data_IF_537730725378
#
_entry.id   IF_537730725378
#
_cell.length_a   1.000
_cell.length_b   1.000
_cell.length_c   1.000
_cell.angle_alpha   90.00
_cell.angle_beta   90.00
_cell.angle_gamma   90.00
#
_symmetry.space_group_name_H-M   'P 1'
#
loop_
_entity.id
_entity.type
_entity.pdbx_description
1 polymer ?
#
# COMPACT_ATOMS: atom_id res chain seq x y z
N UNK A 1 11.39 -29.57 40.28
CA UNK A 1 12.82 -30.01 39.60
C UNK A 1 12.03 -30.07 38.48
N UNK A 2 12.85 -30.07 37.66
CA UNK A 2 12.47 -29.94 36.24
C UNK A 2 12.44 -31.68 35.47
N UNK A 3 10.92 -31.31 34.91
CA UNK A 3 10.73 -32.66 34.14
C UNK A 3 10.68 -32.29 32.76
N UNK A 4 11.81 -32.95 31.97
CA UNK A 4 12.16 -33.17 30.89
C UNK A 4 11.30 -33.11 29.93
N UNK A 5 9.77 -33.79 30.31
CA UNK A 5 8.61 -34.03 29.26
C UNK A 5 7.44 -32.31 29.46
N UNK A 6 8.29 -31.36 30.11
CA UNK A 6 7.67 -30.33 30.49
C UNK A 6 8.03 -28.80 29.76
N UNK A 7 9.38 -29.68 29.37
CA UNK A 7 10.47 -28.17 28.39
C UNK A 7 9.70 -28.23 26.72
N UNK A 8 9.92 -27.02 26.59
CA UNK A 8 10.53 -27.25 25.14
C UNK A 8 11.57 -27.99 24.29
N UNK A 9 11.16 -28.97 23.44
CA UNK A 9 11.93 -29.62 22.90
C UNK A 9 13.42 -29.24 22.11
N UNK A 10 13.02 -27.98 21.31
CA UNK A 10 14.33 -27.32 21.10
C UNK A 10 14.77 -26.74 22.16
N UNK A 11 14.19 -25.75 22.93
CA UNK A 11 15.02 -25.28 24.34
C UNK A 11 15.50 -26.40 25.11
N UNK A 12 14.75 -27.52 25.16
CA UNK A 12 16.04 -28.67 25.94
C UNK A 12 17.10 -29.22 24.68
N UNK A 13 16.92 -29.13 23.91
CA UNK A 13 18.38 -29.92 22.84
C UNK A 13 19.17 -28.68 23.18
N UNK A 14 19.01 -27.55 22.99
CA UNK A 14 20.01 -26.16 23.46
C UNK A 14 20.80 -26.77 24.98
N UNK A 15 19.86 -27.08 25.75
CA UNK A 15 20.48 -26.82 27.68
C UNK A 15 21.23 -28.33 27.94
N UNK A 16 19.91 -29.32 27.42
CA UNK A 16 20.11 -30.44 28.65
C UNK A 16 21.27 -30.83 28.53
N UNK A 17 22.30 -31.07 27.66
CA UNK A 17 23.39 -31.67 27.73
C UNK A 17 24.42 -30.91 29.12
N UNK A 18 24.58 -29.87 29.14
CA UNK A 18 25.14 -29.57 30.78
C UNK A 18 24.16 -29.53 31.69
N UNK A 19 22.79 -29.67 31.26
CA UNK A 19 22.09 -29.93 32.71
C UNK A 19 22.04 -31.16 33.55
N UNK A 20 22.04 -32.11 32.34
CA UNK A 20 22.14 -33.37 33.19
C UNK A 20 23.66 -33.58 33.44
N UNK A 21 24.78 -32.69 32.84
CA UNK A 21 26.05 -32.73 33.83
C UNK A 21 26.07 -32.44 35.01
N UNK A 22 25.03 -31.31 35.37
CA UNK A 22 24.92 -30.72 36.75
C UNK A 22 25.94 -29.49 36.40
N UNK A 23 26.32 -28.73 35.08
CA UNK A 23 27.01 -28.09 34.70
C UNK A 23 26.25 -26.62 34.77
N UNK A 24 25.12 -26.19 35.58
CA UNK A 24 24.30 -25.26 35.95
C UNK A 24 24.80 -23.78 35.44
N UNK A 25 25.81 -23.88 35.44
CA UNK A 25 26.68 -21.98 35.10
C UNK A 25 26.82 -22.53 33.56
N UNK A 26 27.04 -23.14 33.01
CA UNK A 26 26.89 -23.49 31.51
C UNK A 26 25.62 -23.86 30.84
N UNK A 27 24.77 -24.48 31.34
CA UNK A 27 23.39 -24.40 31.12
C UNK A 27 22.43 -23.06 31.03
N UNK A 28 22.38 -22.11 32.20
CA UNK A 28 22.40 -20.66 32.27
C UNK A 28 22.90 -19.83 31.09
N UNK A 29 24.28 -19.88 30.66
CA UNK A 29 24.47 -18.97 29.49
C UNK A 29 24.01 -19.95 28.33
N UNK A 30 23.83 -21.46 28.05
CA UNK A 30 23.04 -21.89 26.88
C UNK A 30 22.10 -21.84 26.50
N UNK A 31 21.00 -21.55 27.99
CA UNK A 31 19.89 -20.83 27.94
C UNK A 31 19.29 -19.50 27.35
N UNK A 32 20.58 -18.29 27.73
CA UNK A 32 20.47 -16.88 27.12
C UNK A 32 20.54 -16.97 25.20
N UNK A 33 21.83 -17.99 25.37
CA UNK A 33 22.37 -17.75 23.62
C UNK A 33 21.05 -18.29 23.07
N UNK A 34 20.22 -19.32 23.62
CA UNK A 34 19.07 -20.01 22.87
C UNK A 34 18.13 -18.97 22.35
N UNK A 35 17.68 -17.98 23.63
CA UNK A 35 16.99 -16.75 23.51
C UNK A 35 17.45 -15.51 22.42
N UNK A 36 18.84 -15.25 22.36
CA UNK A 36 19.45 -14.48 21.99
C UNK A 36 19.70 -15.05 20.25
N UNK A 37 19.70 -16.33 19.98
CA UNK A 37 19.67 -16.74 18.68
C UNK A 37 18.24 -16.44 18.27
N UNK A 38 16.94 -17.61 19.23
CA UNK A 38 15.93 -17.27 18.75
C UNK A 38 15.75 -15.81 18.04
N UNK A 39 15.96 -14.58 19.05
CA UNK A 39 15.72 -13.29 18.43
C UNK A 39 15.94 -12.75 17.31
N UNK A 40 17.10 -13.04 17.46
CA UNK A 40 18.05 -12.68 15.73
C UNK A 40 16.94 -13.71 14.50
N UNK A 41 17.18 -14.83 14.49
CA UNK A 41 16.13 -15.65 13.44
C UNK A 41 14.99 -14.80 13.31
N UNK A 42 14.49 -14.65 14.42
CA UNK A 42 12.64 -13.93 13.90
C UNK A 42 12.66 -12.01 13.60
N UNK A 43 14.06 -11.80 14.13
CA UNK A 43 14.35 -10.26 13.53
C UNK A 43 15.20 -9.97 12.43
N UNK A 44 15.28 -11.19 11.83
CA UNK A 44 16.55 -11.30 11.05
C UNK A 44 17.32 -10.58 11.30
N UNK A 45 17.95 -10.19 12.07
CA UNK A 45 19.61 -9.39 12.24
C UNK A 45 20.17 -10.00 13.04
N UNK A 46 21.25 -10.41 12.42
CA UNK A 46 22.52 -11.13 13.05
C UNK A 46 23.53 -10.04 13.14
N UNK A 47 23.27 -8.93 13.49
CA UNK A 47 24.65 -8.04 13.00
C UNK A 47 25.01 -7.51 14.57
N UNK A 48 23.74 -8.01 15.82
CA UNK A 48 23.45 -7.46 16.93
C UNK A 48 23.70 -8.39 18.19
N UNK A 49 23.99 -8.22 19.02
CA UNK A 49 23.97 -9.15 20.22
C UNK A 49 23.92 -8.69 21.52
N UNK A 50 22.95 -9.30 22.15
CA UNK A 50 23.17 -8.77 23.63
C UNK A 50 22.73 -7.56 23.55
N UNK A 51 22.60 -7.38 24.95
CA UNK A 51 22.08 -5.84 25.22
C UNK A 51 21.48 -4.54 24.03
N UNK A 52 22.51 -4.99 23.30
CA UNK A 52 22.04 -4.13 21.86
C UNK A 52 21.29 -4.36 21.10
N UNK A 53 20.85 -5.89 21.00
CA UNK A 53 20.11 -6.30 19.94
C UNK A 53 18.74 -6.19 20.57
N UNK A 54 18.48 -6.42 22.07
CA UNK A 54 17.44 -6.31 22.65
C UNK A 54 16.73 -4.97 22.74
N UNK A 55 17.94 -3.91 22.59
CA UNK A 55 17.15 -2.48 22.96
C UNK A 55 16.64 -2.38 21.28
N UNK A 56 17.33 -2.88 20.50
CA UNK A 56 17.10 -2.44 19.19
C UNK A 56 15.47 -3.30 18.73
N UNK A 57 15.48 -4.53 18.91
CA UNK A 57 14.36 -4.83 18.60
C UNK A 57 12.89 -4.80 19.70
N UNK A 58 13.39 -4.67 21.11
CA UNK A 58 11.84 -4.24 22.01
C UNK A 58 11.90 -2.81 22.10
N UNK A 59 12.49 -2.08 21.19
CA UNK A 59 12.55 -0.32 21.40
C UNK A 59 10.80 0.03 21.51
N UNK A 60 11.12 1.24 22.36
CA UNK A 60 10.06 1.85 22.40
C UNK A 60 9.12 2.53 21.30
N UNK A 61 9.72 3.50 20.42
CA UNK A 61 9.67 3.99 19.11
C UNK A 61 9.04 2.74 18.04
N UNK A 62 10.19 2.02 17.86
CA UNK A 62 9.80 1.30 16.58
C UNK A 62 9.98 -0.54 17.31
N UNK A 63 9.39 -1.29 17.63
CA UNK A 63 9.96 -2.59 18.46
C UNK A 63 9.75 -3.29 16.91
N UNK A 64 10.79 -4.24 16.48
CA UNK A 64 10.65 -4.68 15.44
C UNK A 64 10.39 -6.23 15.67
N UNK A 65 9.94 -6.90 17.01
CA UNK A 65 9.42 -7.96 17.13
C UNK A 65 8.03 -7.59 18.23
N UNK A 66 6.86 -7.98 18.12
CA UNK A 66 5.73 -7.68 19.04
C UNK A 66 5.22 -8.61 19.65
N UNK A 67 5.29 -8.53 21.00
CA UNK A 67 4.40 -9.17 21.61
C UNK A 67 2.87 -9.36 22.08
N UNK A 68 2.32 -8.02 21.56
CA UNK A 68 1.20 -7.77 21.37
C UNK A 68 0.61 -6.89 20.45
N UNK A 69 -0.34 -6.36 20.73
CA UNK A 69 -0.94 -5.32 19.14
C UNK A 69 -0.34 -3.78 19.92
N UNK A 70 0.23 -3.72 20.90
CA UNK A 70 1.06 -2.37 21.02
C UNK A 70 0.34 -0.77 21.07
N UNK A 71 -0.93 -1.04 20.86
CA UNK A 71 -1.97 -0.17 20.61
C UNK A 71 -2.23 0.26 21.62
N UNK A 72 -2.87 -0.30 23.20
CA UNK A 72 -3.19 0.58 24.23
C UNK A 72 -2.12 0.52 24.80
N UNK A 73 -2.15 2.15 26.06
CA UNK A 73 -0.48 1.90 27.14
C UNK A 73 -0.11 0.86 27.99
N UNK A 74 -1.17 0.03 28.10
CA UNK A 74 -1.10 -1.15 28.93
C UNK A 74 -0.20 -1.86 27.90
N UNK A 75 -0.26 -2.50 26.78
CA UNK A 75 0.17 -3.43 25.95
C UNK A 75 1.80 -2.60 25.42
N UNK A 76 1.61 -1.62 25.74
CA UNK A 76 3.07 -0.53 25.32
C UNK A 76 3.93 -0.98 26.89
N UNK A 77 3.42 -0.66 27.91
CA UNK A 77 4.12 -1.06 28.85
C UNK A 77 4.30 -2.57 29.03
N UNK A 78 3.74 -3.72 28.55
CA UNK A 78 3.96 -4.93 28.84
C UNK A 78 4.97 -4.97 27.37
N UNK A 79 5.36 -4.89 26.46
CA UNK A 79 6.30 -4.45 25.34
C UNK A 79 7.38 -4.35 25.55
N UNK A 80 7.45 -3.05 26.64
CA UNK A 80 8.53 -2.45 26.93
C UNK A 80 8.88 -3.15 28.35
N UNK A 81 8.20 -3.75 29.09
CA UNK A 81 8.37 -4.44 29.94
C UNK A 81 9.50 -5.95 29.97
N UNK A 82 8.21 -6.68 28.40
CA UNK A 82 9.54 -8.13 28.26
C UNK A 82 10.25 -7.45 27.86
N UNK A 83 10.98 -6.62 27.18
CA UNK A 83 12.00 -6.31 26.77
C UNK A 83 13.25 -5.93 27.80
N UNK A 84 12.93 -4.82 28.35
CA UNK A 84 13.55 -5.51 30.01
C UNK A 84 13.94 -6.80 31.02
N UNK A 85 12.62 -7.33 30.96
CA UNK A 85 12.68 -8.71 31.62
C UNK A 85 13.97 -9.65 30.92
N UNK A 86 13.89 -9.92 29.48
CA UNK A 86 15.04 -10.52 28.44
C UNK A 86 15.88 -9.51 28.78
N UNK A 87 16.50 -8.46 28.42
CA UNK A 87 17.81 -7.53 28.77
C UNK A 87 18.42 -7.97 30.10
N UNK A 88 17.50 -7.89 31.32
CA UNK A 88 18.20 -8.33 32.77
C UNK A 88 18.70 -10.24 32.35
N UNK A 89 17.75 -10.72 31.97
CA UNK A 89 18.72 -12.35 31.73
C UNK A 89 20.15 -12.15 31.43
N UNK A 90 19.78 -11.09 30.09
CA UNK A 90 21.30 -10.94 29.13
C UNK A 90 22.11 -10.36 30.29
N UNK A 91 22.11 -9.60 31.22
CA UNK A 91 22.87 -8.48 31.16
C UNK A 91 23.29 -9.35 32.93
N UNK A 92 22.19 -9.61 33.73
CA UNK A 92 22.44 -10.07 34.83
C UNK A 92 23.03 -11.71 35.33
N UNK A 93 22.44 -12.73 33.87
CA UNK A 93 23.26 -14.01 33.72
C UNK A 93 24.25 -13.87 33.07
N UNK A 94 23.90 -14.10 31.39
CA UNK A 94 24.61 -14.12 30.46
C UNK A 94 26.33 -13.60 30.87
N UNK A 95 26.50 -12.45 30.82
CA UNK A 95 27.73 -11.46 30.91
C UNK A 95 28.51 -11.59 32.01
N UNK A 96 27.98 -11.85 32.99
CA UNK A 96 28.62 -11.97 34.52
C UNK A 96 29.37 -13.20 34.47
N UNK A 97 28.69 -14.64 33.79
CA UNK A 97 28.76 -16.02 33.57
C UNK A 97 30.13 -16.23 32.31
N UNK A 98 30.18 -15.09 31.60
CA UNK A 98 30.96 -15.01 30.27
C UNK A 98 32.97 -14.55 30.83
N UNK A 99 32.76 -13.81 32.44
CA UNK A 99 33.36 -12.70 32.40
C UNK A 99 34.13 -13.82 33.80
N UNK A 100 33.31 -14.25 35.00
CA UNK A 100 33.75 -13.91 35.70
C UNK A 100 33.06 -15.95 36.16
N UNK A 101 33.98 -16.77 36.60
CA UNK A 101 34.32 -18.07 36.44
C UNK A 101 33.87 -18.58 37.95
N UNK A 102 33.90 -17.64 38.93
CA UNK A 102 33.54 -17.67 40.32
C UNK A 102 31.95 -17.70 40.52
N UNK A 103 31.13 -17.54 39.41
CA UNK A 103 30.00 -17.48 40.03
C UNK A 103 29.62 -19.13 39.75
N UNK A 104 29.01 -19.41 40.83
CA UNK A 104 27.62 -20.69 41.48
C UNK A 104 26.54 -20.94 41.61
N UNK A 105 25.90 -20.94 40.47
CA UNK A 105 24.52 -21.30 40.95
C UNK A 105 23.96 -22.83 41.36
N UNK A 106 23.17 -22.72 42.35
CA UNK A 106 22.27 -24.17 42.96
C UNK A 106 21.33 -24.60 41.88
N UNK A 107 20.96 -25.65 41.78
CA UNK A 107 20.20 -26.96 40.72
C UNK A 107 18.56 -25.83 41.25
N UNK A 108 18.27 -25.65 42.39
CA UNK A 108 16.95 -25.17 42.32
C UNK A 108 17.05 -23.64 41.86
N UNK A 109 17.77 -22.86 41.59
CA UNK A 109 17.84 -21.53 41.53
C UNK A 109 17.75 -21.54 39.69
N UNK A 110 18.93 -22.50 39.13
CA UNK A 110 19.13 -22.47 37.55
C UNK A 110 17.33 -23.61 37.25
N UNK A 111 17.14 -24.68 37.94
CA UNK A 111 15.20 -25.07 37.67
C UNK A 111 14.27 -23.52 37.71
N UNK A 112 14.62 -22.71 38.61
CA UNK A 112 13.61 -21.81 38.71
C UNK A 112 13.68 -21.08 37.29
N UNK A 113 14.69 -20.51 37.14
CA UNK A 113 15.15 -19.44 35.82
C UNK A 113 14.56 -20.33 34.66
N UNK A 114 15.34 -21.71 34.36
CA UNK A 114 14.75 -22.36 33.23
C UNK A 114 13.73 -22.30 32.79
N UNK A 115 12.68 -22.81 34.10
CA UNK A 115 11.05 -22.96 33.93
C UNK A 115 10.43 -21.41 33.97
N UNK A 116 11.26 -20.30 34.38
CA UNK A 116 10.67 -18.90 33.67
C UNK A 116 10.86 -18.98 32.34
N UNK A 117 11.98 -19.15 32.01
CA UNK A 117 12.01 -18.95 30.46
C UNK A 117 11.44 -19.58 29.70
N UNK A 118 10.97 -21.15 30.04
CA UNK A 118 9.94 -21.82 29.26
C UNK A 118 8.83 -21.57 28.99
N UNK A 119 8.19 -21.31 30.37
CA UNK A 119 6.43 -20.65 29.96
C UNK A 119 6.51 -19.51 29.96
N UNK A 120 7.05 -18.60 30.17
CA UNK A 120 7.18 -16.83 30.23
C UNK A 120 7.57 -16.59 29.10
N UNK A 121 9.06 -16.86 29.07
CA UNK A 121 9.90 -15.79 27.89
C UNK A 121 9.60 -16.71 26.26
N UNK A 122 9.83 -18.33 26.46
CA UNK A 122 9.79 -18.62 24.51
C UNK A 122 8.06 -18.89 24.58
N UNK A 123 6.68 -18.91 25.11
CA UNK A 123 5.53 -18.68 24.64
C UNK A 123 5.28 -17.57 23.94
N UNK A 124 6.07 -16.04 24.62
CA UNK A 124 5.22 -15.36 24.29
C UNK A 124 6.42 -14.36 23.02
N UNK A 125 7.74 -14.99 22.51
CA UNK A 125 8.64 -14.98 21.80
C UNK A 125 7.61 -15.95 20.57
N UNK A 126 7.33 -17.01 20.94
CA UNK A 126 6.87 -17.89 19.62
C UNK A 126 5.65 -17.11 19.02
N UNK A 127 4.35 -16.82 20.11
CA UNK A 127 3.42 -15.88 19.49
C UNK A 127 3.87 -14.23 19.30
N UNK A 128 5.12 -14.21 19.25
CA UNK A 128 5.57 -12.81 18.25
C UNK A 128 5.24 -12.92 16.91
N UNK A 129 4.12 -11.97 16.47
CA UNK A 129 4.02 -12.41 15.04
C UNK A 129 4.60 -11.21 14.53
N UNK A 130 5.30 -12.38 13.36
CA UNK A 130 5.86 -11.43 12.65
C UNK A 130 5.16 -10.06 12.01
N UNK A 131 5.30 -9.09 12.00
CA UNK A 131 4.82 -7.66 11.48
C UNK A 131 3.53 -7.94 10.93
N UNK A 132 2.23 -8.14 11.66
CA UNK A 132 1.38 -8.88 11.09
C UNK A 132 -0.13 -8.34 11.23
N UNK A 133 0.21 -7.04 12.25
CA UNK A 133 -1.07 -5.83 12.30
C UNK A 133 -1.26 -5.30 11.32
N UNK A 134 -1.76 -5.22 10.41
CA UNK A 134 -2.02 -4.13 8.63
C UNK A 134 -2.64 -3.44 9.35
N UNK A 135 -3.81 -3.32 10.02
CA UNK A 135 -4.50 -2.20 10.35
C UNK A 135 -4.16 -1.65 11.41
N UNK A 136 -3.04 -1.80 12.24
CA UNK A 136 -2.04 -0.53 13.25
C UNK A 136 -1.41 0.21 12.00
N UNK A 137 -0.60 -0.24 11.07
CA UNK A 137 0.04 0.13 10.51
C UNK A 137 -0.29 1.24 9.39
N UNK A 138 -1.87 1.49 8.86
CA UNK A 138 -2.49 2.13 8.83
C UNK A 138 -3.25 3.20 9.47
N UNK A 139 -3.13 2.67 10.65
CA UNK A 139 -3.84 3.47 12.00
C UNK A 139 -2.35 4.46 12.13
N UNK A 140 -1.02 4.08 12.31
CA UNK A 140 0.10 4.30 12.69
C UNK A 140 0.43 5.55 12.19
N UNK A 141 0.74 4.74 10.62
CA UNK A 141 1.36 5.88 9.63
C UNK A 141 0.63 7.04 9.44
N UNK A 142 -0.50 7.18 8.83
CA UNK A 142 -1.25 7.55 8.44
C UNK A 142 -2.41 9.10 9.17
N UNK A 143 -2.52 8.51 10.40
CA UNK A 143 -3.36 9.64 11.31
C UNK A 143 -2.69 11.05 11.81
N UNK A 144 -1.88 11.63 11.16
CA UNK A 144 -1.77 12.92 11.24
C UNK A 144 -0.68 13.75 10.39
N UNK A 145 -0.46 13.29 9.56
CA UNK A 145 0.39 14.12 7.95
C UNK A 145 0.15 14.16 6.80
N UNK A 146 -0.14 15.13 6.21
CA UNK A 146 -0.57 15.72 4.85
C UNK A 146 0.62 15.21 4.18
N UNK A 147 1.31 14.78 4.36
CA UNK A 147 3.08 14.75 3.82
C UNK A 147 3.19 13.02 3.52
N UNK A 148 2.42 12.73 2.59
CA UNK A 148 2.79 11.12 1.84
C UNK A 148 3.53 11.76 1.23
N UNK A 149 4.81 11.60 1.39
CA UNK A 149 6.27 11.70 1.14
C UNK A 149 7.07 9.81 0.89
N UNK A 150 7.62 10.20 -0.41
CA UNK A 150 8.15 9.00 -0.59
C UNK A 150 9.36 8.69 0.42
N UNK A 151 9.99 10.10 1.16
CA UNK A 151 11.04 9.78 1.88
C UNK A 151 10.57 9.40 3.67
N UNK A 152 9.24 9.59 3.57
CA UNK A 152 8.61 8.91 5.00
C UNK A 152 8.37 7.33 4.48
N UNK A 153 8.02 7.06 3.52
CA UNK A 153 7.35 5.98 3.25
C UNK A 153 8.73 4.78 2.78
N UNK A 154 9.91 5.33 2.49
CA UNK A 154 11.16 5.04 2.91
C UNK A 154 11.72 4.50 4.07
N UNK A 155 11.34 5.31 4.84
CA UNK A 155 11.95 5.82 5.88
C UNK A 155 11.34 4.57 6.87
N UNK A 156 9.98 4.29 7.05
CA UNK A 156 9.01 3.63 7.04
C UNK A 156 9.76 2.23 6.98
N UNK A 157 9.69 1.76 5.90
CA UNK A 157 10.09 0.21 5.05
C UNK A 157 11.40 -0.27 5.67
N UNK A 158 12.18 0.97 5.91
CA UNK A 158 13.71 0.50 6.55
C UNK A 158 13.33 -0.27 7.52
N UNK A 159 12.68 0.00 8.46
CA UNK A 159 12.70 -0.44 9.65
C UNK A 159 11.51 -1.68 9.49
N UNK A 160 10.93 -2.37 8.52
CA UNK A 160 10.38 -3.44 8.42
C UNK A 160 11.44 -4.71 7.67
N UNK A 161 11.83 -6.14 8.01
CA UNK A 161 12.45 -6.91 7.88
C UNK A 161 11.60 -6.79 6.28
N UNK A 162 12.61 -8.03 5.39
CA UNK A 162 12.29 -8.60 4.18
C UNK A 162 11.01 -9.68 4.17
N UNK A 163 11.52 -10.23 5.15
CA UNK A 163 10.15 -11.32 5.01
C UNK A 163 8.42 -10.80 5.37
N UNK A 164 8.79 -9.64 6.58
CA UNK A 164 7.50 -9.26 6.75
C UNK A 164 7.05 -8.14 5.88
N UNK A 165 7.64 -7.65 4.94
CA UNK A 165 7.05 -6.25 3.91
C UNK A 165 6.67 -7.53 2.71
N UNK A 166 6.87 -8.81 2.66
CA UNK A 166 6.13 -9.52 1.60
C UNK A 166 4.55 -9.71 2.13
N UNK A 167 4.68 -10.37 3.35
CA UNK A 167 3.05 -10.38 4.59
C UNK A 167 2.53 -9.14 4.48
N UNK A 168 3.03 -8.30 4.83
CA UNK A 168 2.27 -6.78 4.48
C UNK A 168 1.92 -6.42 3.24
N UNK A 169 2.39 -6.59 1.93
CA UNK A 169 1.77 -6.68 0.78
C UNK A 169 0.80 -7.41 0.21
N UNK A 170 1.36 -8.64 0.96
CA UNK A 170 0.21 -9.62 0.17
C UNK A 170 -1.58 -8.79 1.60
N UNK A 171 -1.10 -9.05 2.20
CA UNK A 171 -2.61 -8.37 3.39
C UNK A 171 -2.76 -7.49 2.95
N UNK A 172 -2.37 -6.26 2.13
CA UNK A 172 -2.80 -5.04 1.42
C UNK A 172 -3.43 -5.54 0.09
N UNK A 173 -2.93 -6.29 -0.44
CA UNK A 173 -3.34 -6.79 -1.68
C UNK A 173 -4.62 -7.55 -1.47
N UNK A 174 -5.01 -8.53 -0.30
CA UNK A 174 -5.99 -9.22 -0.25
C UNK A 174 -7.21 -8.28 0.50
N UNK A 175 -6.87 -7.44 1.43
CA UNK A 175 -7.72 -6.30 1.62
C UNK A 175 -7.95 -4.75 1.05
N UNK A 176 -7.48 -4.68 -0.28
CA UNK A 176 -7.50 -3.52 -1.02
C UNK A 176 -8.67 -2.36 -0.80
N UNK A 177 -9.93 -3.28 -0.92
CA UNK A 177 -11.20 -3.00 -0.81
C UNK A 177 -11.42 -1.84 0.67
N UNK A 178 -10.65 -2.26 1.85
CA UNK A 178 -10.35 -1.86 2.99
C UNK A 178 -10.29 -1.08 3.24
N UNK A 179 -9.31 -0.50 2.71
CA UNK A 179 -8.56 0.98 2.45
C UNK A 179 -9.24 2.55 2.26
N UNK A 180 -8.79 3.07 3.23
CA UNK A 180 -9.16 4.39 2.90
C UNK A 180 -8.53 4.61 1.63
N UNK A 181 -9.15 5.78 1.24
CA UNK A 181 -9.05 6.95 0.03
C UNK A 181 -7.98 7.75 0.33
N UNK A 182 -7.24 7.68 -0.50
CA UNK A 182 -6.54 8.67 -1.43
C UNK A 182 -4.55 8.80 -0.20
N UNK A 183 -4.22 7.99 0.27
CA UNK A 183 -2.93 8.20 1.51
C UNK A 183 -1.72 7.42 1.08
N UNK A 184 -1.81 6.40 0.64
CA UNK A 184 -1.23 5.21 0.92
C UNK A 184 -0.35 4.89 -0.80
N UNK A 185 -0.62 5.74 -1.87
CA UNK A 185 0.01 5.49 -3.03
C UNK A 185 1.74 5.29 -2.67
N UNK A 186 2.76 6.39 -2.41
CA UNK A 186 4.04 5.84 -2.26
C UNK A 186 4.11 5.04 -1.17
N UNK A 187 3.47 4.70 -0.24
CA UNK A 187 3.95 3.54 0.46
C UNK A 187 4.02 2.33 0.02
N UNK A 188 2.52 2.13 -0.42
CA UNK A 188 2.13 0.75 -1.90
C UNK A 188 3.52 0.10 -2.40
N UNK A 189 3.23 1.17 -3.72
CA UNK A 189 4.54 1.24 -4.29
C UNK A 189 5.70 1.45 -3.99
N UNK A 190 6.34 1.81 -3.26
CA UNK A 190 7.33 1.96 -2.49
C UNK A 190 7.86 0.40 -1.76
N UNK A 191 6.75 -0.23 -1.31
CA UNK A 191 6.33 -1.59 -0.41
C UNK A 191 7.27 -2.57 -1.81
N UNK A 192 5.89 -2.30 -2.71
CA UNK A 192 6.07 -3.50 -3.84
C UNK A 192 7.53 -3.55 -4.51
N UNK A 193 7.81 -2.29 -4.97
CA UNK A 193 9.70 -2.42 -5.52
C UNK A 193 10.05 -3.09 -4.19
N UNK A 194 10.52 -3.01 -2.98
CA UNK A 194 11.27 -3.63 -2.30
C UNK A 194 11.49 -4.69 -2.24
N UNK A 195 10.31 -5.56 -2.58
CA UNK A 195 10.38 -6.79 -3.00
C UNK A 195 11.29 -7.69 -3.80
N UNK A 196 11.65 -8.82 -3.50
CA UNK A 196 12.31 -9.77 -4.12
C UNK A 196 11.36 -9.94 -5.41
N UNK A 197 12.09 -10.12 -6.66
CA UNK A 197 11.00 -10.41 -8.01
C UNK A 197 10.64 -11.87 -7.50
N UNK A 198 10.73 -13.16 -6.76
CA UNK A 198 9.97 -14.16 -6.31
C UNK A 198 8.70 -13.18 -5.63
N UNK A 199 8.62 -12.41 -4.53
CA UNK A 199 7.77 -12.00 -3.69
C UNK A 199 7.25 -11.33 -4.96
N UNK A 200 7.08 -10.70 -5.91
CA UNK A 200 5.91 -9.67 -6.34
C UNK A 200 5.94 -10.38 -7.62
N UNK A 201 6.29 -11.59 -8.37
CA UNK A 201 5.31 -12.67 -8.99
C UNK A 201 4.15 -13.07 -8.13
N UNK A 202 4.51 -13.44 -6.70
CA UNK A 202 3.43 -14.08 -5.88
C UNK A 202 2.38 -13.31 -6.25
N UNK A 203 2.61 -11.86 -5.42
CA UNK A 203 2.24 -10.40 -5.43
C UNK A 203 1.41 -10.46 -6.92
N UNK A 204 1.59 -10.75 -7.77
CA UNK A 204 1.10 -10.64 -9.27
C UNK A 204 0.14 -11.66 -9.34
N UNK A 205 0.08 -12.70 -9.50
CA UNK A 205 -0.44 -13.93 -8.75
C UNK A 205 -1.92 -13.65 -7.64
N UNK A 206 -1.67 -12.88 -6.95
CA UNK A 206 -2.96 -12.70 -6.16
C UNK A 206 -3.42 -11.76 -6.49
N UNK A 207 -3.14 -10.62 -6.76
CA UNK A 207 -3.33 -9.56 -8.01
C UNK A 207 -4.42 -10.27 -9.02
N UNK A 208 -4.04 -10.52 -10.23
CA UNK A 208 -4.58 -11.47 -11.09
C UNK A 208 -6.01 -12.13 -10.40
N UNK A 209 -5.65 -12.95 -9.38
CA UNK A 209 -7.15 -13.58 -8.67
C UNK A 209 -8.16 -12.74 -8.22
N UNK A 210 -7.79 -11.36 -7.75
CA UNK A 210 -8.57 -10.33 -6.72
C UNK A 210 -9.22 -9.63 -8.19
N UNK A 211 -8.93 -9.30 -8.94
CA UNK A 211 -9.17 -8.51 -10.09
C UNK A 211 -9.77 -8.94 -11.22
N UNK A 212 -10.15 -10.84 -11.37
CA UNK A 212 -10.91 -11.44 -12.20
C UNK A 212 -11.77 -11.61 -11.34
N UNK A 213 -12.20 -11.89 -10.70
CA UNK A 213 -13.00 -11.61 -9.52
C UNK A 213 -14.28 -10.41 -9.28
N UNK A 214 -12.69 -9.15 -9.21
CA UNK A 214 -13.83 -8.34 -9.11
C UNK A 214 -15.15 -7.77 -9.32
N UNK A 215 -16.55 -7.94 -8.82
CA UNK A 215 -17.20 -7.34 -9.29
C UNK A 215 -18.12 -5.60 -9.05
N UNK A 216 -17.64 -5.62 -8.05
CA UNK A 216 -17.68 -4.21 -7.60
C UNK A 216 -16.43 -3.11 -7.96
N UNK A 217 -17.05 -1.94 -8.16
CA UNK A 217 -15.96 -0.63 -8.35
C UNK A 217 -14.98 -0.53 -6.80
N UNK A 218 -15.29 -0.99 -6.18
CA UNK A 218 -14.28 -0.73 -5.19
C UNK A 218 -12.72 -1.28 -5.00
N UNK A 219 -13.12 -2.12 -5.11
CA UNK A 219 -11.66 -3.05 -5.17
C UNK A 219 -10.86 -2.40 -6.99
N UNK A 220 -11.00 -2.10 -7.58
CA UNK A 220 -10.88 -1.81 -8.83
C UNK A 220 -10.42 -0.18 -8.58
N UNK A 221 -11.44 0.39 -8.44
CA UNK A 221 -11.00 1.85 -7.67
C UNK A 221 -9.91 1.80 -6.90
N UNK A 222 -9.80 1.30 -5.31
CA UNK A 222 -8.48 1.35 -4.69
C UNK A 222 -7.55 1.04 -5.68
N UNK A 223 -6.86 -0.45 -6.58
CA UNK A 223 -6.47 -0.44 -7.55
C UNK A 223 -6.37 0.36 -8.16
N UNK A 224 -6.94 1.03 -8.71
CA UNK A 224 -6.28 2.77 -9.71
C UNK A 224 -5.93 3.52 -8.81
N UNK A 225 -6.21 3.77 -7.83
CA UNK A 225 -5.88 4.95 -6.80
C UNK A 225 -4.32 4.71 -6.08
N UNK A 226 -4.38 3.20 -5.88
CA UNK A 226 -3.02 3.07 -4.98
C UNK A 226 -2.12 2.25 -5.42
N UNK A 227 -1.57 1.68 -6.89
CA UNK A 227 -0.70 1.12 -7.48
C UNK A 227 -0.62 1.68 -8.91
N UNK A 228 0.84 2.07 -8.96
CA UNK A 228 1.47 3.07 -10.21
C UNK A 228 0.81 1.98 -11.47
N UNK A 229 0.79 3.01 -12.53
CA UNK A 229 0.47 2.40 -13.95
C UNK A 229 1.30 1.42 -14.66
N UNK A 230 2.78 1.55 -14.23
CA UNK A 230 3.42 0.81 -14.78
C UNK A 230 3.07 -0.86 -14.31
N UNK A 231 2.53 -1.32 -13.45
CA UNK A 231 1.82 -2.87 -12.82
C UNK A 231 1.24 -2.98 -13.94
N UNK A 232 0.74 -2.35 -14.64
CA UNK A 232 -0.51 -2.61 -15.65
C UNK A 232 0.26 -3.99 -16.84
N UNK A 233 1.79 -3.56 -17.28
CA UNK A 233 2.03 -4.53 -17.80
C UNK A 233 2.89 -5.95 -17.64
N UNK A 234 2.48 -5.88 -15.92
CA UNK A 234 2.65 -7.37 -15.15
C UNK A 234 1.61 -8.51 -14.81
N UNK A 235 0.31 -7.66 -15.00
CA UNK A 235 -1.09 -8.66 -15.07
C UNK A 235 -0.92 -8.97 -16.78
N UNK A 236 -2.18 -10.28 -15.86
CA UNK A 236 -2.25 -11.50 -16.68
C UNK A 236 -3.49 -10.90 -18.04
N UNK A 237 -2.98 -11.13 -19.35
CA UNK A 237 -3.80 -10.60 -20.91
C UNK A 237 -5.36 -10.74 -20.73
N UNK A 238 -5.73 -11.68 -19.84
CA UNK A 238 -7.39 -11.93 -19.69
C UNK A 238 -7.96 -10.66 -19.02
N UNK A 239 -6.79 -10.66 -17.68
CA UNK A 239 -7.45 -9.81 -16.27
C UNK A 239 -7.58 -8.49 -16.75
N UNK A 240 -6.32 -7.35 -17.68
CA UNK A 240 -6.40 -6.22 -18.40
C UNK A 240 -7.54 -6.07 -19.22
N UNK A 241 -7.98 -7.22 -20.07
CA UNK A 241 -8.38 -6.85 -20.92
C UNK A 241 -10.13 -6.95 -20.61
N UNK A 242 -10.00 -7.60 -19.68
CA UNK A 242 -11.87 -7.76 -19.01
C UNK A 242 -12.02 -6.12 -18.38
N UNK A 243 -10.70 -5.93 -17.40
CA UNK A 243 -11.14 -4.56 -16.90
C UNK A 243 -10.83 -3.62 -17.86
N UNK A 244 -10.19 -3.18 -19.01
CA UNK A 244 -10.11 -2.22 -20.21
C UNK A 244 -11.72 -2.29 -20.67
N UNK A 245 -12.25 -3.31 -20.67
CA UNK A 245 -13.62 -3.40 -21.18
C UNK A 245 -14.63 -2.65 -20.35
N UNK A 246 -14.36 -3.17 -18.93
CA UNK A 246 -15.43 -2.60 -17.72
C UNK A 246 -15.28 -1.30 -17.77
N UNK A 247 -14.20 -0.67 -17.94
CA UNK A 247 -13.55 0.97 -17.65
C UNK A 247 -14.08 1.50 -18.97
N UNK A 248 -14.18 0.94 -20.34
CA UNK A 248 -14.25 1.38 -21.77
C UNK A 248 -15.97 1.57 -21.66
N UNK A 249 -16.45 0.79 -21.45
CA UNK A 249 -18.32 0.91 -20.80
C UNK A 249 -18.75 1.80 -19.59
N UNK A 250 -17.78 2.02 -18.64
CA UNK A 250 -17.82 3.21 -17.81
C UNK A 250 -17.76 4.46 -18.50
N UNK A 251 -16.52 4.65 -19.62
CA UNK A 251 -16.17 5.77 -20.22
C UNK A 251 -17.37 6.37 -21.26
N UNK A 252 -18.02 5.12 -21.77
CA UNK A 252 -18.94 5.41 -22.90
C UNK A 252 -20.48 5.80 -21.80
N UNK A 253 -20.97 5.49 -20.79
CA UNK A 253 -21.82 5.72 -19.78
C UNK A 253 -21.71 7.16 -19.28
N UNK A 254 -20.22 7.54 -19.45
CA UNK A 254 -20.12 8.88 -18.33
C UNK A 254 -20.61 10.24 -18.95
N UNK A 255 -21.13 10.80 -18.19
CA UNK A 255 -21.37 12.27 -18.33
C UNK A 255 -21.64 13.04 -17.21
N UNK A 256 -22.03 13.95 -17.02
CA UNK A 256 -22.14 15.07 -15.26
C UNK A 256 -23.96 15.74 -15.99
N UNK A 257 -24.39 14.94 -15.19
CA UNK A 257 -26.11 15.28 -14.99
C UNK A 257 -26.55 16.37 -14.16
N UNK A 258 -27.61 17.15 -13.84
CA UNK A 258 -27.96 17.94 -13.15
C UNK A 258 -29.00 17.05 -12.01
N UNK A 259 -28.57 16.72 -10.70
CA UNK A 259 -29.26 16.05 -9.90
C UNK A 259 -30.71 16.54 -9.84
N UNK A 260 -31.74 15.89 -9.82
CA UNK A 260 -33.01 16.31 -9.88
C UNK A 260 -33.73 16.49 -8.40
N UNK A 261 -32.67 16.15 -7.50
CA UNK A 261 -33.00 16.66 -5.98
C UNK A 261 -32.04 17.56 -5.17
N UNK A 262 -31.01 17.27 -5.78
CA UNK A 262 -29.98 18.20 -4.96
C UNK A 262 -30.05 19.41 -6.22
N UNK A 263 -30.49 20.02 -7.55
CA UNK A 263 -30.05 20.68 -8.20
C UNK A 263 -28.89 21.10 -8.59
N UNK A 264 -28.03 20.12 -7.88
CA UNK A 264 -25.80 20.12 -8.53
C UNK A 264 -25.83 19.50 -9.73
N UNK A 265 -24.32 19.65 -10.28
CA UNK A 265 -23.90 18.54 -11.11
C UNK A 265 -23.50 17.59 -10.23
N UNK A 266 -24.28 16.52 -10.93
CA UNK A 266 -23.47 15.21 -10.13
C UNK A 266 -23.04 13.85 -11.66
N UNK A 267 -22.21 12.84 -10.99
CA UNK A 267 -21.83 12.13 -12.22
C UNK A 267 -22.74 11.07 -12.31
N UNK A 268 -23.26 10.61 -13.47
CA UNK A 268 -23.71 9.41 -13.95
C UNK A 268 -23.18 8.02 -12.90
N UNK A 269 -24.30 7.39 -12.21
CA UNK A 269 -23.62 6.12 -11.64
C UNK A 269 -22.64 5.27 -12.43
N UNK A 270 -23.23 4.94 -13.47
CA UNK A 270 -22.21 4.08 -14.01
C UNK A 270 -21.45 4.12 -14.76
N UNK A 271 -20.52 5.74 -14.66
CA UNK A 271 -19.53 6.08 -14.98
C UNK A 271 -18.65 6.32 -13.64
N UNK A 272 -18.48 6.01 -12.35
CA UNK A 272 -17.89 6.33 -11.07
C UNK A 272 -16.45 5.68 -11.44
N UNK A 273 -16.43 4.40 -12.01
CA UNK A 273 -14.78 3.35 -12.61
C UNK A 273 -13.90 4.49 -12.94
N UNK A 274 -14.59 4.81 -14.16
CA UNK A 274 -13.54 5.35 -15.22
C UNK A 274 -13.13 6.72 -14.63
N UNK A 275 -13.45 7.39 -13.54
CA UNK A 275 -12.96 8.31 -13.00
C UNK A 275 -11.56 8.51 -12.15
N UNK A 276 -10.80 7.32 -12.13
CA UNK A 276 -10.07 6.72 -11.23
C UNK A 276 -9.04 6.28 -12.05
N UNK A 277 -9.04 6.28 -13.49
CA UNK A 277 -7.95 5.71 -14.44
C UNK A 277 -7.25 6.65 -15.38
N UNK A 278 -7.43 7.97 -14.96
CA UNK A 278 -6.65 9.05 -16.36
C UNK A 278 -5.65 8.66 -16.92
N UNK A 279 -5.22 8.16 -15.63
CA UNK A 279 -3.52 8.35 -15.13
C UNK A 279 -3.30 6.73 -16.46
N UNK A 280 -4.17 6.09 -16.05
CA UNK A 280 -3.72 4.59 -16.73
C UNK A 280 -4.47 4.04 -17.94
N UNK A 281 -5.18 4.71 -18.72
CA UNK A 281 -5.62 4.42 -20.03
C UNK A 281 -4.57 4.31 -21.03
N UNK A 282 -4.24 5.34 -20.77
CA UNK A 282 -2.46 5.15 -21.83
C UNK A 282 -1.88 3.92 -22.03
N UNK A 283 -1.79 3.01 -20.76
CA UNK A 283 -1.28 1.80 -20.61
C UNK A 283 -2.34 0.40 -21.15
N UNK A 284 -3.30 1.20 -21.56
CA UNK A 284 -4.50 0.14 -21.81
C UNK A 284 -4.08 -0.37 -23.31
N UNK A 285 -4.35 -1.38 -24.16
CA UNK A 285 -4.47 -1.96 -25.28
C UNK A 285 -5.17 -1.60 -26.23
N UNK A 286 -6.60 -0.93 -25.95
CA UNK A 286 -7.75 -0.08 -26.61
C UNK A 286 -7.67 1.08 -26.04
N UNK A 287 -6.25 1.78 -26.14
CA UNK A 287 -6.48 2.99 -25.95
C UNK A 287 -6.67 4.53 -26.65
N UNK A 288 -6.45 3.28 -28.35
CA UNK A 288 -7.13 4.14 -29.27
C UNK A 288 -8.65 4.47 -29.61
N UNK A 289 -9.49 3.20 -29.04
CA UNK A 289 -10.61 3.42 -28.61
C UNK A 289 -11.54 4.43 -27.80
N UNK A 290 -10.24 4.26 -26.90
CA UNK A 290 -10.94 5.41 -25.57
C UNK A 290 -11.12 6.61 -26.09
N UNK A 291 -9.50 6.66 -26.76
CA UNK A 291 -9.59 8.14 -27.69
C UNK A 291 -10.54 8.83 -28.46
N UNK A 292 -10.76 8.16 -29.27
CA UNK A 292 -12.13 8.17 -30.12
C UNK A 292 -13.58 8.33 -29.40
N UNK A 293 -13.43 7.76 -28.19
CA UNK A 293 -14.68 7.95 -27.51
C UNK A 293 -14.46 9.20 -26.63
N UNK A 294 -13.61 9.47 -26.32
CA UNK A 294 -13.36 10.89 -25.71
C UNK A 294 -13.90 11.87 -26.57
N UNK A 295 -13.17 12.00 -27.64
CA UNK A 295 -13.36 12.76 -28.40
C UNK A 295 -15.10 12.98 -29.14
N UNK A 296 -15.55 12.41 -29.29
CA UNK A 296 -16.76 12.01 -29.86
C UNK A 296 -17.53 12.53 -28.39
N UNK A 297 -17.37 12.44 -27.14
CA UNK A 297 -18.23 13.02 -26.22
C UNK A 297 -18.08 14.55 -25.94
N UNK A 298 -17.23 15.35 -26.56
CA UNK A 298 -16.89 16.56 -26.59
C UNK A 298 -17.89 17.55 -27.42
N UNK A 299 -18.81 16.47 -28.44
CA UNK A 299 -19.95 17.08 -28.88
C UNK A 299 -21.33 17.47 -28.19
N UNK A 300 -21.15 16.88 -27.04
CA UNK A 300 -22.14 16.96 -26.15
C UNK A 300 -22.02 17.74 -24.70
N UNK A 301 -22.96 18.55 -24.19
CA UNK A 301 -22.38 19.08 -22.93
C UNK A 301 -22.44 18.64 -21.64
N UNK A 302 -23.46 17.56 -21.25
CA UNK A 302 -23.21 16.73 -20.06
C UNK A 302 -22.06 15.55 -20.48
N UNK A 303 -21.70 15.54 -21.36
CA UNK A 303 -20.50 14.63 -21.99
C UNK A 303 -19.21 15.06 -22.40
N UNK A 304 -18.67 16.24 -22.89
CA UNK A 304 -18.34 17.19 -22.72
C UNK A 304 -17.19 17.92 -21.05
N UNK A 305 -18.47 18.10 -20.62
CA UNK A 305 -18.10 18.34 -19.05
C UNK A 305 -17.55 17.07 -18.31
N UNK A 306 -18.00 16.05 -18.46
CA UNK A 306 -17.58 14.84 -17.97
C UNK A 306 -15.83 14.56 -18.43
N UNK A 307 -15.84 14.56 -19.74
CA UNK A 307 -14.34 14.66 -20.04
C UNK A 307 -13.46 15.45 -19.52
N UNK A 308 -13.84 16.59 -19.58
CA UNK A 308 -12.72 17.87 -19.25
C UNK A 308 -12.62 17.76 -17.68
N UNK A 309 -13.15 17.15 -17.02
CA UNK A 309 -13.11 17.33 -15.45
C UNK A 309 -12.31 15.83 -15.24
N UNK A 310 -12.53 14.79 -15.56
CA UNK A 310 -12.13 13.46 -15.53
C UNK A 310 -10.80 12.59 -16.34
N UNK A 311 -10.63 13.36 -18.03
CA UNK A 311 -9.65 13.48 -18.47
C UNK A 311 -8.75 14.56 -19.49
N UNK A 312 -8.55 15.36 -18.36
CA UNK A 312 -8.13 16.56 -18.78
C UNK A 312 -6.82 16.04 -18.99
N UNK A 313 -6.29 15.21 -18.39
CA UNK A 313 -4.55 15.48 -19.11
C UNK A 313 -4.71 14.75 -19.91
N UNK A 314 -5.26 13.71 -20.55
CA UNK A 314 -5.82 13.12 -22.05
C UNK A 314 -5.93 14.17 -23.08
N UNK A 315 -6.45 15.04 -22.68
CA UNK A 315 -7.80 15.39 -23.67
C UNK A 315 -7.05 16.97 -24.20
N UNK A 316 -6.19 17.17 -23.21
CA UNK A 316 -5.59 19.02 -23.47
C UNK A 316 -4.12 18.18 -23.87
N UNK A 317 -3.80 16.66 -24.10
CA UNK A 317 -2.08 16.85 -24.40
C UNK A 317 -2.31 17.03 -25.68
N UNK A 318 -0.80 17.36 -25.97
CA UNK A 318 -0.73 17.86 -27.72
C UNK A 318 -0.63 17.08 -28.74
N UNK A 319 -0.05 15.56 -28.20
CA UNK A 319 -0.46 14.72 -29.18
C UNK A 319 -2.01 13.84 -29.32
N UNK A 320 -2.64 14.38 -28.38
CA UNK A 320 -4.26 14.07 -28.63
C UNK A 320 -4.88 15.03 -29.51
N UNK A 321 -4.31 16.54 -29.17
CA UNK A 321 -4.98 17.38 -30.35
C UNK A 321 -4.15 17.20 -31.61
N UNK A 322 -2.99 17.30 -31.67
CA UNK A 322 -2.65 16.90 -33.09
C UNK A 322 -2.97 15.13 -34.09
N UNK A 323 -3.17 14.23 -33.27
CA UNK A 323 -3.56 13.92 -33.87
C UNK A 323 -4.92 13.45 -34.12
N UNK A 324 -5.72 13.99 -33.28
CA UNK A 324 -7.39 14.68 -33.51
C UNK A 324 -7.83 15.87 -34.57
N UNK A 325 -6.71 16.82 -35.14
CA UNK A 325 -6.88 17.77 -35.68
C UNK A 325 -7.87 18.36 -36.66
N UNK A 326 -7.98 17.05 -37.21
CA UNK A 326 -9.11 16.96 -38.72
C UNK A 326 -10.45 17.10 -38.00
N UNK A 327 -11.02 16.23 -36.81
CA UNK A 327 -12.22 16.04 -36.39
C UNK A 327 -12.27 17.60 -35.35
N UNK A 328 -11.82 17.93 -34.93
CA UNK A 328 -11.52 19.23 -33.91
C UNK A 328 -11.99 20.45 -35.26
N UNK A 329 -11.54 20.46 -35.73
CA UNK A 329 -11.30 21.65 -36.80
C UNK A 329 -12.65 21.47 -37.45
N UNK A 330 -13.32 20.13 -37.90
CA UNK A 330 -14.56 19.76 -37.79
C UNK A 330 -16.18 20.22 -37.01
N UNK A 331 -15.44 20.30 -35.60
CA UNK A 331 -16.23 20.73 -34.61
C UNK A 331 -16.41 22.04 -34.58
N UNK A 332 -15.08 23.01 -34.75
CA UNK A 332 -14.98 24.19 -34.96
C UNK A 332 -15.55 24.95 -36.23
N UNK A 333 -15.77 24.51 -37.36
CA UNK A 333 -16.25 24.71 -38.13
C UNK A 333 -17.96 24.51 -38.12
N UNK A 334 -18.06 23.57 -37.41
CA UNK A 334 -19.67 23.59 -37.26
C UNK A 334 -20.10 23.87 -35.50
N UNK A 335 -19.48 25.13 -35.17
CA UNK A 335 -19.41 26.27 -34.18
C UNK A 335 -19.98 25.81 -32.66
N UNK A 336 -19.77 24.27 -32.79
CA UNK A 336 -19.35 23.64 -31.57
C UNK A 336 -18.38 24.21 -29.99
N UNK A 337 -19.27 24.73 -29.02
CA UNK A 337 -18.99 25.31 -27.89
C UNK A 337 -17.56 24.65 -27.74
N UNK A 338 -18.07 23.07 -27.07
CA UNK A 338 -16.87 22.56 -26.30
C UNK A 338 -15.36 22.13 -27.40
N UNK A 339 -15.16 22.33 -28.54
CA UNK A 339 -13.79 22.23 -29.38
C UNK A 339 -13.55 23.86 -29.12
N UNK A 340 -14.17 24.24 -28.98
CA UNK A 340 -13.72 26.11 -28.92
C UNK A 340 -13.08 26.24 -27.33
N UNK A 341 -13.52 25.42 -26.30
CA UNK A 341 -12.95 25.45 -24.96
C UNK A 341 -12.06 24.29 -24.91
N UNK A 342 -11.56 23.44 -25.88
CA UNK A 342 -10.93 22.52 -26.00
C UNK A 342 -9.54 23.07 -26.39
N UNK A 343 -9.52 23.48 -26.91
CA UNK A 343 -8.56 24.60 -28.05
C UNK A 343 -8.28 25.36 -27.18
N UNK A 344 -8.82 26.28 -26.76
CA UNK A 344 -8.49 27.41 -25.49
C UNK A 344 -8.10 27.07 -24.38
N UNK A 345 -8.47 26.02 -23.59
CA UNK A 345 -7.46 24.97 -22.46
C UNK A 345 -6.29 24.66 -22.91
N UNK A 346 -6.36 23.91 -24.16
CA UNK A 346 -5.02 23.44 -24.79
C UNK A 346 -3.65 24.58 -25.12
N UNK A 347 -4.30 25.33 -25.30
CA UNK A 347 -3.23 26.50 -25.87
C UNK A 347 -2.74 27.09 -24.75
N UNK A 348 -3.61 27.16 -23.34
CA UNK A 348 -3.00 27.37 -22.14
C UNK A 348 -1.98 26.56 -21.34
N UNK A 349 -2.18 25.91 -21.52
CA UNK A 349 -0.94 24.58 -21.02
C UNK A 349 0.03 24.42 -21.83
N UNK A 350 -0.29 24.41 -23.20
CA UNK A 350 0.67 24.31 -24.38
C UNK A 350 1.66 25.65 -25.08
N UNK A 351 2.92 24.92 -26.11
CA UNK A 351 3.57 26.02 -26.44
C UNK A 351 2.34 26.41 -27.86
N UNK A 352 2.12 27.83 -28.44
CA UNK A 352 1.68 28.69 -28.94
C UNK A 352 1.50 27.89 -30.36
N UNK A 353 2.85 27.95 -30.62
CA UNK A 353 3.14 27.35 -32.22
C UNK A 353 2.38 26.30 -32.75
N UNK A 354 2.54 25.17 -31.83
CA UNK A 354 1.48 24.00 -32.00
C UNK A 354 -0.06 23.65 -32.70
N UNK A 355 -0.23 25.13 -32.24
CA UNK A 355 -2.04 25.59 -32.30
C UNK A 355 -2.33 26.31 -33.06
N UNK A 356 -1.03 26.45 -34.43
CA UNK A 356 -1.49 27.57 -35.13
C UNK A 356 -2.48 26.94 -36.75
N UNK A 357 -2.48 25.49 -36.57
CA UNK A 357 -3.27 24.90 -37.59
C UNK A 357 -4.91 25.20 -37.50
N UNK A 358 -5.27 25.44 -36.15
CA UNK A 358 -6.64 25.86 -35.63
C UNK A 358 -6.73 27.62 -35.64
N UNK A 359 -6.30 28.48 -35.82
CA UNK A 359 -6.04 29.39 -35.79
C UNK A 359 -7.15 30.31 -36.75
N UNK A 360 -7.23 29.47 -37.68
CA UNK A 360 -8.81 30.22 -38.67
C UNK A 360 -9.76 30.07 -38.30
N UNK A 361 -9.88 28.54 -37.84
CA UNK A 361 -10.97 28.10 -37.68
C UNK A 361 -11.53 28.53 -36.00
N UNK A 362 -10.93 28.90 -35.53
CA UNK A 362 -10.66 29.18 -34.26
C UNK A 362 -11.23 30.63 -34.30
N UNK A 363 -10.35 31.88 -35.01
CA UNK A 363 -11.11 33.18 -35.01
C UNK A 363 -12.42 33.42 -35.14
N UNK A 364 -12.85 32.56 -36.01
CA UNK A 364 -14.50 32.25 -36.36
C UNK A 364 -15.37 32.50 -35.51
N UNK A 365 -15.03 30.90 -34.12
CA UNK A 365 -15.81 30.91 -32.82
C UNK A 365 -15.44 31.70 -31.77
N UNK A 366 -14.20 32.42 -31.18
CA UNK A 366 -13.75 33.14 -30.18
C UNK A 366 -14.61 33.33 -29.22
N UNK A 367 -15.92 34.07 -29.82
CA UNK A 367 -16.78 34.96 -29.21
C UNK A 367 -18.32 34.01 -28.43
N UNK A 368 -17.82 32.71 -29.19
CA UNK A 368 -18.99 31.22 -29.13
C UNK A 368 -19.35 31.52 -27.20
N UNK A 369 -20.37 31.53 -26.77
CA UNK A 369 -20.54 31.71 -25.43
C UNK A 369 -21.25 30.02 -25.43
N UNK A 370 -21.14 29.66 -24.10
CA UNK A 370 -21.55 28.22 -24.05
C UNK A 370 -23.32 28.48 -23.91
N UNK A 371 -23.87 26.97 -24.49
CA UNK A 371 -25.19 27.17 -24.64
C UNK A 371 -26.06 27.61 -23.48
N UNK A 372 -27.16 28.26 -23.54
CA UNK A 372 -28.03 28.45 -22.30
C UNK A 372 -28.21 27.48 -21.69
N UNK A 373 -28.76 26.74 -20.62
CA UNK A 373 -29.32 25.29 -20.61
C UNK A 373 -31.14 26.39 -20.38
N UNK A 374 -31.68 26.11 -21.70
CA UNK A 374 -33.10 26.11 -21.52
C UNK A 374 -34.11 25.68 -20.21
N UNK A 375 -34.73 25.94 -19.23
CA UNK A 375 -35.06 25.80 -18.07
C UNK A 375 -36.22 24.31 -18.87
N UNK A 376 -36.21 22.96 -19.05
CA UNK A 376 -37.44 22.12 -18.82
C UNK A 376 -38.60 22.64 -18.37
N UNK A 377 -39.27 22.83 -19.12
CA UNK A 377 -40.78 23.49 -19.11
C UNK A 377 -41.67 21.97 -18.95
N UNK A 378 -41.35 22.12 -17.15
CA UNK A 378 -42.44 20.59 -16.80
C UNK A 378 -43.59 20.64 -16.66
N UNK A 379 -44.63 20.06 -17.53
CA UNK A 379 -46.00 20.08 -17.79
C UNK A 379 -46.41 19.58 -16.41
N UNK A 380 -47.49 20.36 -15.82
CA UNK A 380 -47.61 20.24 -14.63
C UNK A 380 -48.82 19.09 -15.05
#
# INVERSE_FOLDING_TARGET
MINKENIDKEFWKAIGTHYEKECYEDTLKDACLYIIELIQEKSENYDLDGEKLINNIFSEKNPKLLINKNQTNSEKDEQRGYGYIIKGLICAIRNPLSHNKNIKYSKETTDSILLFINFYILPKLDDTKEFGYVDNWFDFVFLDNDNDSEKISNKILDSINKKDKFTLMKNIVENLSQIKEGKYFYFINTLYESLSLKCKNEIIVILNRKLIKAKDDRYLRMFFNHFDPKIWNELDGLVTVRIEEMVTDSIRSGKIVISQYSKKEELADAASLSTWVHDWIKYFSNYDVIKEILLRKINNKEEAKYVFKYFYSTVYDHEFILENSSEIIKGLKKKKYYFKELIETAMFFGDDTSFDIFREEYEKVKDLKEPEVEPEEYPF
#
